data_IF_668669619624
#
_entry.id   IF_668669619624
#
_cell.length_a   1.000
_cell.length_b   1.000
_cell.length_c   1.000
_cell.angle_alpha   90.00
_cell.angle_beta   90.00
_cell.angle_gamma   90.00
#
_symmetry.space_group_name_H-M   'P 1'
#
loop_
_entity.id
_entity.type
_entity.pdbx_description
1 polymer ?
#
# COMPACT_ATOMS: atom_id res chain seq x y z
N UNK A 1 12.00 25.56 36.74
CA UNK A 1 12.76 24.02 36.73
C UNK A 1 11.68 23.91 35.84
N UNK A 2 11.91 23.59 34.07
CA UNK A 2 11.39 22.86 33.66
C UNK A 2 11.28 21.00 33.80
N UNK A 3 9.62 20.84 33.81
CA UNK A 3 9.58 19.48 34.32
C UNK A 3 9.78 18.39 33.14
N UNK A 4 10.60 17.95 33.47
CA UNK A 4 10.97 16.50 32.67
C UNK A 4 10.01 15.80 32.45
N UNK A 5 9.69 15.11 31.08
CA UNK A 5 8.46 13.97 31.79
C UNK A 5 9.42 12.73 31.93
N UNK A 6 9.08 11.78 32.60
CA UNK A 6 9.91 10.07 32.78
C UNK A 6 9.16 9.02 31.22
N UNK A 7 10.17 8.80 30.80
CA UNK A 7 9.87 7.87 29.75
C UNK A 7 8.51 6.66 30.20
N UNK A 8 8.84 6.00 31.45
CA UNK A 8 7.93 5.17 32.14
C UNK A 8 6.93 5.35 32.67
N UNK A 9 6.36 7.11 32.69
CA UNK A 9 5.24 7.50 33.19
C UNK A 9 4.34 7.12 32.80
N UNK A 10 3.17 6.64 33.48
CA UNK A 10 1.67 6.09 33.00
C UNK A 10 0.84 7.39 31.77
N UNK A 11 0.66 8.47 32.22
CA UNK A 11 0.36 9.58 31.32
C UNK A 11 1.33 9.20 30.15
N UNK A 12 2.41 9.41 30.28
CA UNK A 12 3.28 9.22 28.80
C UNK A 12 2.65 7.96 28.22
N UNK A 13 2.18 7.31 28.38
CA UNK A 13 2.46 6.10 27.65
C UNK A 13 0.59 5.78 26.95
N UNK A 14 -0.03 6.43 28.24
CA UNK A 14 -1.81 7.06 27.71
C UNK A 14 -1.39 7.92 26.32
N UNK A 15 -0.59 9.19 26.18
CA UNK A 15 -0.47 10.13 25.30
C UNK A 15 0.16 9.04 24.15
N UNK A 16 1.03 8.25 24.25
CA UNK A 16 2.02 8.22 22.80
C UNK A 16 0.76 6.70 22.39
N UNK A 17 -0.45 6.51 23.09
CA UNK A 17 -1.71 5.70 22.77
C UNK A 17 -2.28 6.82 21.45
N UNK A 18 -2.41 7.66 21.98
CA UNK A 18 -3.44 8.67 21.26
C UNK A 18 -2.63 9.73 20.12
N UNK A 19 -1.38 9.16 20.44
CA UNK A 19 -0.44 9.89 19.45
C UNK A 19 -0.36 8.91 18.19
N UNK A 20 -0.59 7.37 18.41
CA UNK A 20 -0.72 6.33 17.75
C UNK A 20 -2.01 6.23 16.95
N UNK A 21 -2.65 6.79 17.35
CA UNK A 21 -4.21 6.39 17.22
C UNK A 21 -4.74 7.96 16.19
N UNK A 22 -3.90 9.38 16.34
CA UNK A 22 -3.63 10.37 16.04
C UNK A 22 -3.35 10.57 14.18
N UNK A 23 -1.84 9.50 14.57
CA UNK A 23 -1.48 9.36 12.99
C UNK A 23 -2.24 8.21 12.14
N UNK A 24 -2.88 7.10 12.77
CA UNK A 24 -3.77 6.42 12.20
C UNK A 24 -5.01 7.23 11.19
N UNK A 25 -5.36 7.77 12.04
CA UNK A 25 -6.53 9.11 11.84
C UNK A 25 -6.07 9.75 10.47
N UNK A 26 -4.99 10.40 11.02
CA UNK A 26 -4.01 11.82 9.70
C UNK A 26 -3.68 11.28 8.29
N UNK A 27 -3.11 9.95 8.48
CA UNK A 27 -2.68 9.35 7.35
C UNK A 27 -4.11 8.80 6.66
N UNK A 28 -5.40 8.30 7.32
CA UNK A 28 -7.06 8.25 6.63
C UNK A 28 -6.95 9.39 6.23
N UNK A 29 -6.80 10.56 6.41
CA UNK A 29 -7.72 11.67 6.06
C UNK A 29 -6.92 12.36 4.44
N UNK A 30 -5.50 12.01 4.45
CA UNK A 30 -4.76 12.78 3.43
C UNK A 30 -5.40 12.69 2.07
N UNK A 31 -6.15 11.37 1.78
CA UNK A 31 -6.35 10.94 0.55
C UNK A 31 -7.86 10.96 0.33
N UNK A 32 -7.93 12.21 0.95
CA UNK A 32 -9.90 12.43 1.49
C UNK A 32 -9.49 14.16 0.53
N UNK A 33 -7.82 14.78 0.12
CA UNK A 33 -7.66 15.94 -0.60
C UNK A 33 -8.06 15.18 -1.63
N UNK A 34 -7.98 14.14 -2.49
CA UNK A 34 -8.60 13.98 -3.73
C UNK A 34 -9.83 13.71 -4.09
N UNK A 35 -10.71 13.65 -3.10
CA UNK A 35 -12.72 13.68 -3.66
C UNK A 35 -12.54 15.11 -3.88
N UNK A 36 -11.76 16.16 -2.97
CA UNK A 36 -12.68 17.83 -2.76
C UNK A 36 -12.81 18.26 -4.75
N UNK A 37 -12.17 17.37 -5.45
CA UNK A 37 -12.52 17.85 -7.18
C UNK A 37 -13.30 17.07 -7.82
N UNK A 38 -14.40 17.87 -8.31
CA UNK A 38 -16.10 17.36 -9.14
C UNK A 38 -16.26 17.60 -10.33
N UNK A 39 -16.52 17.05 -10.95
CA UNK A 39 -17.54 16.95 -12.11
C UNK A 39 -18.24 17.79 -12.10
N UNK A 40 -18.84 18.89 -13.11
CA UNK A 40 -20.32 19.54 -13.04
C UNK A 40 -20.61 19.03 -14.51
N UNK A 41 -21.53 18.05 -13.99
CA UNK A 41 -22.59 17.30 -15.54
C UNK A 41 -22.95 18.18 -16.12
N UNK A 42 -23.78 19.65 -15.50
CA UNK A 42 -24.43 20.48 -16.51
C UNK A 42 -23.81 21.39 -17.37
N UNK A 43 -22.94 21.75 -16.61
CA UNK A 43 -22.14 23.25 -16.89
C UNK A 43 -20.55 22.35 -17.95
N UNK A 44 -20.20 21.16 -17.50
CA UNK A 44 -19.14 20.53 -18.01
C UNK A 44 -17.87 21.21 -17.29
N UNK A 45 -17.79 21.58 -16.60
CA UNK A 45 -16.66 22.13 -15.97
C UNK A 45 -15.64 21.74 -14.69
N UNK A 46 -15.03 21.98 -14.26
CA UNK A 46 -14.39 21.65 -12.97
C UNK A 46 -14.51 22.14 -11.41
N UNK A 47 -15.28 21.74 -10.80
CA UNK A 47 -15.16 22.08 -9.42
C UNK A 47 -14.77 21.86 -8.25
N UNK A 48 -15.41 22.32 -7.03
CA UNK A 48 -14.40 22.13 -5.79
C UNK A 48 -15.73 21.47 -4.93
N UNK A 49 -15.81 20.57 -4.21
CA UNK A 49 -16.71 20.28 -3.20
C UNK A 49 -16.42 21.31 -1.95
N UNK A 50 -17.16 22.27 -1.39
CA UNK A 50 -16.71 23.32 -0.61
C UNK A 50 -17.09 22.31 0.61
N UNK A 51 -18.35 21.82 1.06
CA UNK A 51 -18.14 21.60 1.96
C UNK A 51 -17.05 20.55 2.73
N UNK A 52 -16.77 19.53 1.71
CA UNK A 52 -15.53 18.14 2.09
C UNK A 52 -14.35 19.01 2.48
N UNK A 53 -13.64 20.53 1.02
CA UNK A 53 -13.36 21.06 1.65
C UNK A 53 -12.65 21.33 3.11
N UNK A 54 -13.32 21.65 3.83
CA UNK A 54 -13.54 22.67 4.65
C UNK A 54 -13.49 21.64 5.94
N UNK A 55 -13.97 20.42 5.78
CA UNK A 55 -14.21 19.29 6.78
C UNK A 55 -12.87 18.93 6.98
N UNK A 56 -11.53 18.46 5.69
CA UNK A 56 -10.83 17.97 5.24
C UNK A 56 -10.13 18.57 5.76
N UNK A 57 -10.11 20.07 5.14
CA UNK A 57 -8.84 21.08 6.60
C UNK A 57 -8.93 21.03 7.63
N UNK A 58 -10.56 21.36 8.49
CA UNK A 58 -9.97 21.40 9.78
C UNK A 58 -9.67 20.00 10.26
N UNK A 59 -10.10 18.62 10.05
CA UNK A 59 -9.71 17.64 10.31
C UNK A 59 -7.90 17.14 10.44
N UNK A 60 -7.67 18.06 9.10
CA UNK A 60 -6.26 17.66 8.97
C UNK A 60 -5.37 18.79 10.17
N UNK A 61 -5.99 20.20 10.63
CA UNK A 61 -5.72 20.81 10.60
C UNK A 61 -4.99 20.25 12.89
N UNK A 62 -6.38 19.68 13.04
CA UNK A 62 -6.24 19.02 14.14
C UNK A 62 -5.56 17.90 14.50
N UNK A 63 -5.25 17.07 13.50
CA UNK A 63 -4.11 16.26 13.45
C UNK A 63 -2.71 16.75 13.56
N UNK A 64 -2.31 17.97 12.73
CA UNK A 64 -1.30 18.75 12.81
C UNK A 64 -1.11 19.32 14.25
N UNK A 65 -2.05 19.92 15.01
CA UNK A 65 -2.30 20.03 16.32
C UNK A 65 -1.41 19.09 16.67
N UNK A 66 -2.12 17.59 17.08
CA UNK A 66 -1.82 16.55 17.99
C UNK A 66 -0.49 16.11 17.48
N UNK A 67 0.07 16.46 16.47
CA UNK A 67 2.33 16.09 15.67
C UNK A 67 2.89 17.14 16.52
N UNK A 68 2.26 18.61 16.76
CA UNK A 68 3.29 19.46 17.14
C UNK A 68 3.05 19.24 19.02
N UNK A 69 2.05 19.14 19.59
CA UNK A 69 2.15 18.48 20.70
C UNK A 69 3.30 17.26 20.95
N UNK A 70 2.65 16.33 19.98
CA UNK A 70 3.97 15.16 20.06
C UNK A 70 5.06 15.78 20.54
N UNK A 71 6.04 16.53 18.83
CA UNK A 71 7.19 17.28 19.04
C UNK A 71 7.68 18.19 20.19
N UNK A 72 6.83 18.86 21.29
CA UNK A 72 7.07 19.31 22.17
C UNK A 72 7.27 18.30 23.62
N UNK A 73 6.64 17.51 23.33
CA UNK A 73 6.94 15.92 24.49
C UNK A 73 8.25 15.40 24.26
N UNK A 74 8.51 15.10 23.10
CA UNK A 74 10.00 14.49 22.57
C UNK A 74 10.98 15.59 23.07
N UNK A 75 10.86 16.72 23.00
CA UNK A 75 11.72 17.58 23.28
C UNK A 75 11.85 17.42 24.85
N UNK A 76 10.63 17.05 25.69
CA UNK A 76 10.67 17.13 27.16
C UNK A 76 10.86 15.43 27.82
N UNK A 77 10.95 14.65 26.97
CA UNK A 77 11.20 13.27 27.14
C UNK A 77 12.23 12.96 27.68
N UNK A 78 12.63 12.27 29.26
CA UNK A 78 13.69 11.85 29.17
C UNK A 78 14.00 10.49 28.49
N UNK A 79 15.31 10.34 28.69
CA UNK A 79 15.27 8.42 27.58
C UNK A 79 16.66 7.72 28.57
N UNK A 80 16.34 6.26 28.28
CA UNK A 80 17.22 5.43 28.92
C UNK A 80 18.60 5.78 28.22
N UNK A 81 19.61 5.67 28.81
CA UNK A 81 21.26 5.68 27.97
C UNK A 81 20.98 4.04 27.11
N UNK A 82 21.88 3.77 26.14
CA UNK A 82 21.92 2.49 25.39
C UNK A 82 22.87 1.78 26.60
N UNK A 83 23.92 2.52 26.78
CA UNK A 83 25.01 1.95 27.48
C UNK A 83 25.13 1.33 28.22
N UNK A 84 23.97 1.56 29.50
CA UNK A 84 23.29 1.35 30.46
C UNK A 84 22.67 0.07 30.38
N UNK A 85 21.83 0.19 29.22
CA UNK A 85 20.98 -1.54 29.12
C UNK A 85 21.67 -2.61 29.15
N UNK A 86 23.07 -2.53 28.55
CA UNK A 86 23.73 -3.89 28.92
C UNK A 86 24.00 -4.79 30.41
N UNK A 87 23.77 -3.71 31.26
CA UNK A 87 23.96 -3.88 32.53
C UNK A 87 22.32 -4.17 33.20
N UNK A 88 21.42 -4.32 32.33
CA UNK A 88 19.96 -4.19 32.96
C UNK A 88 18.99 -3.26 33.84
N UNK A 89 20.02 -1.74 34.46
CA UNK A 89 19.32 -1.13 35.32
C UNK A 89 19.69 0.30 34.91
N UNK A 90 19.88 0.54 33.30
CA UNK A 90 19.25 1.31 32.60
C UNK A 90 19.31 2.86 32.45
N UNK A 91 20.27 3.82 33.21
CA UNK A 91 20.25 5.01 33.59
C UNK A 91 19.48 6.14 32.68
N UNK A 92 18.44 6.93 33.69
CA UNK A 92 17.99 7.75 33.41
C UNK A 92 18.26 9.00 32.78
N UNK A 93 18.69 9.69 31.46
CA UNK A 93 19.41 11.07 31.10
C UNK A 93 17.77 11.97 31.25
N UNK A 94 18.14 12.61 31.84
CA UNK A 94 17.15 14.13 31.99
C UNK A 94 17.82 15.54 31.20
N UNK A 95 19.27 15.62 31.28
CA UNK A 95 19.72 16.60 30.65
C UNK A 95 18.90 17.10 29.15
N UNK A 96 18.46 18.36 29.06
CA UNK A 96 17.59 19.18 28.16
C UNK A 96 18.70 19.23 26.72
N UNK A 97 19.61 19.60 27.05
CA UNK A 97 20.12 19.62 25.99
C UNK A 97 21.32 18.34 25.16
N UNK A 98 21.17 17.27 25.98
CA UNK A 98 21.64 15.54 25.58
C UNK A 98 20.26 15.43 24.90
N UNK A 99 19.02 15.58 25.48
CA UNK A 99 17.85 14.92 24.90
C UNK A 99 17.82 16.08 23.86
N UNK A 100 17.87 16.87 23.46
CA UNK A 100 17.62 18.07 22.24
C UNK A 100 18.60 17.54 21.38
N UNK A 101 19.55 17.56 21.49
CA UNK A 101 20.50 17.06 20.59
C UNK A 101 20.59 15.41 20.00
N UNK A 102 19.99 14.68 21.12
CA UNK A 102 19.58 13.37 20.14
C UNK A 102 17.95 13.53 19.31
N UNK A 103 17.54 13.99 19.66
CA UNK A 103 16.30 14.36 18.87
C UNK A 103 16.40 14.56 17.57
N UNK A 104 17.41 15.69 17.79
CA UNK A 104 17.46 16.64 15.88
C UNK A 104 18.10 15.70 15.41
N UNK A 105 19.39 14.41 15.90
CA UNK A 105 19.97 14.12 15.19
C UNK A 105 19.32 12.72 14.03
N UNK A 106 18.33 12.26 15.07
CA UNK A 106 17.73 10.93 14.85
C UNK A 106 15.92 11.07 14.27
N UNK A 107 15.31 11.92 14.66
CA UNK A 107 13.49 11.51 13.86
C UNK A 107 12.99 13.02 14.52
N UNK A 108 13.69 14.15 14.71
CA UNK A 108 13.09 15.06 14.46
C UNK A 108 12.88 16.03 12.57
N UNK A 109 13.54 15.60 12.05
CA UNK A 109 13.55 15.79 10.40
C UNK A 109 12.67 15.07 9.71
N UNK A 110 12.06 13.74 10.41
CA UNK A 110 11.08 13.09 9.75
C UNK A 110 9.50 13.76 10.64
N UNK A 111 9.63 14.18 11.77
CA UNK A 111 8.32 14.96 12.37
C UNK A 111 8.36 15.75 11.59
N UNK A 112 9.32 16.77 11.23
CA UNK A 112 9.20 17.83 10.90
C UNK A 112 8.95 18.06 9.44
N UNK A 113 9.08 17.01 8.90
CA UNK A 113 8.74 16.57 7.03
C UNK A 113 7.04 16.20 7.18
N UNK A 114 7.15 15.53 8.30
CA UNK A 114 5.27 15.30 8.31
C UNK A 114 3.89 16.34 9.02
N UNK A 115 4.78 17.52 9.50
CA UNK A 115 3.71 18.73 9.77
C UNK A 115 3.62 19.68 8.72
N UNK A 116 4.65 19.57 7.33
CA UNK A 116 4.75 20.73 6.73
C UNK A 116 2.92 20.81 6.37
N UNK A 117 2.72 21.75 5.74
CA UNK A 117 0.75 21.88 5.09
C UNK A 117 0.55 21.64 3.85
N UNK A 118 1.81 20.37 3.11
CA UNK A 118 2.01 20.64 1.65
C UNK A 118 0.66 20.39 1.38
N UNK A 119 -0.66 19.65 1.64
CA UNK A 119 -1.27 18.72 0.94
C UNK A 119 -2.68 20.51 0.91
N UNK A 120 -2.24 21.09 2.19
CA UNK A 120 -2.93 22.75 2.95
C UNK A 120 -2.80 24.09 1.96
N UNK A 121 -0.88 23.94 1.19
CA UNK A 121 -0.26 24.56 0.65
C UNK A 121 -1.14 24.44 -0.90
N UNK A 122 -1.23 23.51 -1.20
CA UNK A 122 -2.21 22.56 -2.22
C UNK A 122 -3.47 22.94 -2.52
N UNK A 123 -4.13 22.83 -1.45
CA UNK A 123 -5.44 23.89 -1.86
C UNK A 123 -5.43 25.43 -2.15
N UNK A 124 -4.27 25.71 -1.00
CA UNK A 124 -3.80 27.44 -1.23
C UNK A 124 -3.55 28.15 -2.57
N UNK A 125 -3.09 27.04 -2.92
CA UNK A 125 -2.52 27.25 -4.99
C UNK A 125 -3.52 27.18 -5.85
N UNK A 126 -4.35 25.35 -5.40
CA UNK A 126 -5.08 24.69 -6.65
C UNK A 126 -6.59 25.49 -6.55
N UNK A 127 -6.63 26.33 -5.21
CA UNK A 127 -8.14 26.48 -5.29
C UNK A 127 -8.04 28.18 -5.94
N UNK A 128 -7.28 28.75 -6.00
CA UNK A 128 -7.00 29.61 -6.88
C UNK A 128 -6.61 29.55 -8.32
N UNK A 129 -6.11 28.01 -8.54
CA UNK A 129 -5.79 27.60 -9.86
C UNK A 129 -7.58 27.02 -10.64
N UNK A 130 -8.76 27.01 -9.83
CA UNK A 130 -9.76 27.08 -10.08
C UNK A 130 -10.43 28.54 -10.65
N UNK A 131 -9.65 29.43 -9.89
CA UNK A 131 -10.32 30.84 -10.88
C UNK A 131 -8.95 30.75 -11.80
N UNK A 132 -8.20 30.51 -12.09
CA UNK A 132 -7.37 30.95 -13.29
C UNK A 132 -6.60 29.36 -13.58
N UNK A 133 -6.46 28.74 -15.34
CA UNK A 133 -6.09 27.67 -15.97
C UNK A 133 -4.64 27.62 -15.78
N UNK A 134 -4.23 26.54 -14.92
CA UNK A 134 -2.72 26.81 -14.00
C UNK A 134 -2.09 24.92 -15.39
N UNK A 135 -1.08 25.12 -15.86
CA UNK A 135 0.08 24.32 -16.43
C UNK A 135 -0.38 22.78 -16.06
N UNK A 136 -0.44 21.65 -16.78
CA UNK A 136 -1.08 20.45 -16.27
C UNK A 136 0.73 19.94 -15.69
N UNK A 137 1.80 20.59 -15.70
CA UNK A 137 2.92 20.74 -15.10
C UNK A 137 3.19 20.67 -13.37
N UNK A 138 2.32 22.08 -13.49
CA UNK A 138 2.38 22.58 -12.32
C UNK A 138 1.20 21.43 -11.90
N UNK A 139 0.38 20.65 -11.83
CA UNK A 139 -0.49 20.20 -11.25
C UNK A 139 0.27 18.63 -11.09
N UNK A 140 0.66 18.13 -12.07
CA UNK A 140 1.98 17.04 -11.24
C UNK A 140 2.65 16.88 -10.51
N UNK A 141 3.19 17.95 -10.66
CA UNK A 141 4.61 18.61 -9.42
C UNK A 141 4.12 18.60 -8.11
N UNK A 142 2.43 19.47 -7.89
CA UNK A 142 2.03 18.99 -6.40
C UNK A 142 1.83 17.96 -6.17
N UNK A 143 1.06 17.13 -7.04
CA UNK A 143 0.61 15.47 -6.77
C UNK A 143 1.89 14.84 -6.23
N UNK A 144 2.80 14.63 -6.98
CA UNK A 144 4.34 14.61 -6.54
C UNK A 144 4.37 14.83 -5.25
N UNK A 145 4.56 16.00 -4.56
CA UNK A 145 4.70 16.68 -3.24
C UNK A 145 4.16 16.75 -2.04
N UNK A 146 2.40 15.81 -2.30
CA UNK A 146 1.51 15.38 -1.80
C UNK A 146 1.90 14.17 -1.67
N UNK A 147 2.53 12.56 -2.18
CA UNK A 147 3.10 11.44 -2.35
C UNK A 147 4.15 11.25 -1.40
N UNK A 148 5.34 12.15 -2.03
CA UNK A 148 6.42 12.61 -1.09
C UNK A 148 6.06 12.51 0.28
N UNK A 149 5.29 13.57 0.96
CA UNK A 149 5.02 13.91 2.15
C UNK A 149 4.29 13.30 3.03
N UNK A 150 3.35 12.15 2.12
CA UNK A 150 2.53 10.83 2.84
C UNK A 150 3.34 10.51 3.36
N UNK A 151 4.64 9.84 2.31
CA UNK A 151 5.84 8.96 3.19
C UNK A 151 6.60 9.33 4.68
N UNK A 152 6.65 10.17 4.85
CA UNK A 152 7.38 10.65 6.54
C UNK A 152 6.05 10.34 7.55
N UNK A 153 4.96 10.65 7.36
CA UNK A 153 3.36 10.16 7.47
C UNK A 153 3.19 8.79 8.08
N UNK A 154 3.35 7.90 7.12
CA UNK A 154 3.33 6.42 7.16
C UNK A 154 4.74 5.86 7.89
N UNK A 155 5.87 6.21 7.60
CA UNK A 155 7.10 5.80 7.99
C UNK A 155 7.22 6.20 9.66
N UNK A 156 6.56 7.46 10.73
CA UNK A 156 6.68 7.74 11.81
C UNK A 156 5.66 6.68 12.70
N UNK A 157 4.95 5.97 11.95
CA UNK A 157 4.15 5.07 12.77
C UNK A 157 4.77 4.04 13.37
N UNK A 158 5.37 3.17 12.26
CA UNK A 158 6.27 2.13 12.60
C UNK A 158 7.00 2.45 14.27
N UNK A 159 8.22 3.11 14.11
CA UNK A 159 8.43 3.61 15.61
C UNK A 159 7.62 4.11 16.53
N UNK A 160 6.87 4.96 16.79
CA UNK A 160 5.17 4.99 17.74
C UNK A 160 5.12 3.94 18.04
N UNK A 161 4.15 3.27 16.98
CA UNK A 161 3.51 1.33 16.97
C UNK A 161 4.34 0.57 17.77
N UNK A 162 5.94 0.50 17.37
CA UNK A 162 6.79 -0.40 18.37
C UNK A 162 6.73 0.15 20.08
N UNK A 163 6.66 1.46 20.07
CA UNK A 163 7.25 2.11 21.30
C UNK A 163 5.77 1.86 22.21
N UNK A 164 4.39 1.66 21.82
CA UNK A 164 3.36 1.35 22.43
C UNK A 164 3.07 0.26 22.95
N UNK A 165 3.83 -0.63 21.75
CA UNK A 165 3.55 -2.30 21.76
C UNK A 165 4.41 -3.11 22.97
N UNK A 166 5.30 -2.32 22.80
CA UNK A 166 6.60 -2.35 23.94
C UNK A 166 6.14 -2.72 25.86
N UNK A 167 5.76 -1.30 25.50
CA UNK A 167 5.31 -0.70 26.80
C UNK A 167 4.03 -1.38 27.47
N UNK A 168 3.18 -1.21 26.54
CA UNK A 168 1.70 -0.84 26.84
C UNK A 168 1.36 -2.57 27.46
N UNK A 169 2.26 -3.87 27.28
CA UNK A 169 1.73 -5.17 27.46
C UNK A 169 0.89 -5.69 25.59
N UNK A 170 -0.15 -4.64 24.83
CA UNK A 170 -1.00 -4.56 24.42
C UNK A 170 -0.05 -5.94 23.25
N UNK A 171 0.83 -5.97 23.13
CA UNK A 171 1.03 -7.40 22.42
C UNK A 171 1.03 -8.94 23.49
N UNK A 172 1.31 -8.45 24.47
CA UNK A 172 1.39 -9.57 25.33
C UNK A 172 -0.20 -10.30 25.85
N UNK A 173 -1.24 -9.71 25.42
CA UNK A 173 -2.83 -9.81 25.43
C UNK A 173 -3.29 -10.59 24.56
N UNK A 174 -2.75 -9.83 22.83
CA UNK A 174 -4.12 -10.02 22.11
C UNK A 174 -3.14 -10.36 20.46
N UNK A 175 -2.93 -11.39 20.32
CA UNK A 175 -2.43 -11.85 18.95
C UNK A 175 -3.10 -11.16 18.31
N UNK A 176 -4.34 -11.40 17.98
CA UNK A 176 -4.94 -10.17 17.24
C UNK A 176 -4.60 -8.63 16.58
N UNK A 177 -4.04 -8.50 17.54
CA UNK A 177 -3.50 -7.10 17.18
C UNK A 177 -2.58 -6.61 16.13
N UNK A 178 -1.58 -7.74 15.71
CA UNK A 178 -0.92 -7.78 14.56
C UNK A 178 -1.61 -8.00 13.49
N UNK A 179 -2.53 -9.10 13.41
CA UNK A 179 -3.82 -8.63 12.31
C UNK A 179 -4.65 -7.92 11.91
N UNK A 180 -4.98 -6.94 13.18
CA UNK A 180 -5.79 -5.85 12.66
C UNK A 180 -4.59 -4.70 12.32
N UNK A 181 -3.47 -4.57 13.04
CA UNK A 181 -2.71 -3.73 12.30
C UNK A 181 -2.43 -3.84 10.18
N UNK A 182 -1.78 -5.26 10.24
CA UNK A 182 -2.18 -5.70 8.70
C UNK A 182 -3.49 -5.50 8.29
N UNK A 183 -4.55 -5.49 8.75
CA UNK A 183 -5.52 -5.48 7.71
C UNK A 183 -6.22 -4.18 7.35
N UNK A 184 -5.33 -3.35 8.98
CA UNK A 184 -5.35 -1.73 9.01
C UNK A 184 -4.72 -1.09 7.74
N UNK A 185 -3.65 -1.42 7.04
CA UNK A 185 -2.58 -0.84 5.90
C UNK A 185 -3.28 -1.38 4.86
N UNK A 186 -3.61 -2.79 4.77
CA UNK A 186 -4.23 -3.17 3.59
C UNK A 186 -5.41 -2.48 3.38
N UNK A 187 -6.30 -1.86 4.25
CA UNK A 187 -7.51 -1.07 3.82
C UNK A 187 -6.92 0.24 3.41
N UNK A 188 -5.82 0.66 4.34
CA UNK A 188 -5.07 2.39 3.85
C UNK A 188 -4.91 2.18 2.49
N UNK A 189 -3.94 1.45 2.62
CA UNK A 189 -3.81 0.97 0.87
C UNK A 189 -4.59 0.84 -0.39
N UNK A 190 -5.64 0.28 0.07
CA UNK A 190 -6.75 0.68 -0.51
C UNK A 190 -7.55 1.88 -0.94
N UNK A 191 -7.69 2.64 0.35
CA UNK A 191 -8.26 3.76 0.05
C UNK A 191 -6.93 5.08 -0.47
N UNK A 192 -5.74 4.37 -0.57
CA UNK A 192 -4.53 5.68 -1.20
C UNK A 192 -5.03 5.29 -2.39
N UNK A 193 -5.27 3.84 -2.84
CA UNK A 193 -5.28 3.55 -4.75
C UNK A 193 -6.68 4.20 -5.22
N UNK A 194 -7.58 4.04 -4.58
CA UNK A 194 -8.66 4.05 -4.94
C UNK A 194 -9.25 5.77 -4.97
N UNK A 195 -8.60 6.40 -4.18
CA UNK A 195 -8.43 7.74 -4.05
C UNK A 195 -7.22 8.90 -5.52
N UNK A 196 -6.43 7.83 -5.34
CA UNK A 196 -5.65 8.59 -6.65
C UNK A 196 -6.35 7.81 -7.82
N UNK A 197 -6.70 6.70 -7.78
CA UNK A 197 -7.95 6.25 -9.09
C UNK A 197 -8.75 7.49 -9.35
N UNK A 198 -9.41 8.23 -8.23
CA UNK A 198 -10.07 8.97 -8.94
C UNK A 198 -9.84 10.23 -9.19
N UNK A 199 -8.93 10.87 -8.70
CA UNK A 199 -7.98 11.71 -9.05
C UNK A 199 -7.40 12.05 -10.55
N UNK A 200 -6.97 10.59 -10.53
CA UNK A 200 -6.90 10.64 -12.26
C UNK A 200 -7.70 10.25 -12.97
N UNK A 201 -8.83 10.02 -13.25
CA UNK A 201 -9.75 10.24 -13.73
C UNK A 201 -10.61 11.13 -14.42
N UNK A 202 -10.31 12.24 -13.07
CA UNK A 202 -10.54 13.37 -13.25
C UNK A 202 -9.90 14.54 -14.21
N UNK A 203 -8.55 14.40 -14.23
CA UNK A 203 -7.36 14.61 -14.98
C UNK A 203 -7.47 14.20 -16.16
N UNK A 204 -8.18 12.68 -16.72
CA UNK A 204 -8.30 12.63 -17.50
C UNK A 204 -9.39 12.87 -18.85
N UNK A 205 -9.93 13.80 -17.32
CA UNK A 205 -11.14 14.16 -18.35
C UNK A 205 -10.91 15.67 -18.62
N UNK A 206 -10.14 16.16 -17.74
CA UNK A 206 -9.46 17.49 -18.34
C UNK A 206 -8.32 17.50 -19.10
N UNK A 207 -7.80 16.52 -19.25
CA UNK A 207 -6.79 16.35 -20.65
C UNK A 207 -7.81 16.00 -21.74
N UNK A 208 -8.69 15.59 -21.95
CA UNK A 208 -9.70 15.29 -22.84
C UNK A 208 -9.88 16.58 -23.64
N UNK A 209 -10.89 17.40 -22.26
CA UNK A 209 -11.49 19.01 -22.48
C UNK A 209 -10.65 19.82 -22.99
N UNK A 210 -9.09 19.84 -22.75
CA UNK A 210 -7.77 20.67 -22.93
C UNK A 210 -7.63 19.94 -24.19
N UNK A 211 -7.47 19.12 -25.06
CA UNK A 211 -7.12 19.13 -26.11
C UNK A 211 -8.60 19.17 -26.89
N UNK A 212 -9.88 19.27 -26.66
CA UNK A 212 -10.95 20.25 -27.34
C UNK A 212 -10.95 21.43 -27.87
N UNK A 213 -10.42 21.95 -26.13
CA UNK A 213 -10.49 23.61 -26.48
C UNK A 213 -9.08 23.69 -27.16
N UNK A 214 -8.14 23.44 -26.79
CA UNK A 214 -7.34 23.32 -28.50
C UNK A 214 -7.52 23.73 -30.08
N UNK A 215 -8.05 22.44 -29.85
CA UNK A 215 -8.31 22.46 -31.07
C UNK A 215 -9.14 23.33 -31.68
N UNK A 216 -10.60 24.00 -31.14
CA UNK A 216 -11.24 24.88 -31.08
C UNK A 216 -10.40 26.14 -30.36
N UNK A 217 -9.74 26.75 -30.25
CA UNK A 217 -9.02 27.53 -29.74
C UNK A 217 -9.96 28.56 -29.25
N UNK A 218 -9.97 27.83 -27.93
CA UNK A 218 -11.18 28.34 -26.95
C UNK A 218 -10.32 28.32 -25.68
N UNK A 219 -10.63 29.74 -24.88
CA UNK A 219 -9.95 30.12 -23.39
C UNK A 219 -10.73 28.87 -22.61
N UNK A 220 -9.22 27.87 -21.82
CA UNK A 220 -9.14 26.77 -20.72
C UNK A 220 -10.21 27.63 -19.52
N UNK A 221 -10.09 28.38 -19.79
CA UNK A 221 -11.01 29.58 -18.05
C UNK A 221 -12.22 29.07 -17.95
N UNK A 222 -13.18 28.34 -19.64
CA UNK A 222 -14.28 28.01 -19.60
C UNK A 222 -14.49 26.54 -18.58
N UNK A 223 -13.61 25.84 -18.29
CA UNK A 223 -13.04 24.39 -18.14
C UNK A 223 -13.83 24.16 -16.46
N UNK A 224 -13.72 25.77 -15.71
CA UNK A 224 -13.84 25.92 -14.41
C UNK A 224 -14.95 26.35 -14.14
N UNK A 225 -15.46 26.18 -12.97
CA UNK A 225 -16.72 26.34 -12.76
C UNK A 225 -16.55 27.76 -11.48
N UNK A 226 -15.51 28.24 -11.64
CA UNK A 226 -15.45 29.20 -10.31
C UNK A 226 -15.27 30.97 -10.69
N UNK A 227 -15.40 30.40 -12.18
CA UNK A 227 -14.91 31.86 -13.00
C UNK A 227 -16.45 32.11 -13.29
N UNK A 228 -16.90 33.46 -13.30
CA UNK A 228 -17.74 34.31 -13.55
C UNK A 228 -17.65 34.95 -15.16
N UNK A 229 -17.93 33.80 -16.01
CA UNK A 229 -18.02 34.25 -17.24
C UNK A 229 -18.89 35.27 -17.52
N UNK A 230 -18.20 36.68 -17.79
CA UNK A 230 -19.48 37.57 -17.89
C UNK A 230 -20.10 37.40 -19.35
N UNK A 231 -21.08 38.34 -20.10
CA UNK A 231 -21.47 38.61 -21.49
C UNK A 231 -20.42 38.04 -22.41
N UNK A 232 -19.69 37.46 -22.03
CA UNK A 232 -18.73 36.88 -23.40
C UNK A 232 -19.56 36.06 -24.37
N UNK A 233 -19.65 36.78 -25.37
CA UNK A 233 -21.01 35.51 -26.45
C UNK A 233 -20.08 34.91 -27.21
N UNK A 234 -19.16 34.59 -26.96
CA UNK A 234 -18.48 33.49 -28.23
C UNK A 234 -19.12 31.98 -28.11
N UNK A 235 -19.11 31.17 -27.66
CA UNK A 235 -20.05 30.30 -27.42
C UNK A 235 -20.90 30.25 -26.18
N UNK A 236 -22.28 29.57 -26.66
CA UNK A 236 -23.82 29.53 -25.62
C UNK A 236 -23.25 28.10 -24.80
N UNK A 237 -23.53 28.13 -23.81
CA UNK A 237 -23.11 26.86 -22.32
C UNK A 237 -23.68 25.35 -22.98
N UNK A 238 -25.08 25.58 -23.71
CA UNK A 238 -25.02 24.44 -24.36
C UNK A 238 -24.72 24.07 -25.40
N UNK A 239 -24.12 24.37 -26.49
CA UNK A 239 -22.66 24.37 -27.83
C UNK A 239 -21.51 24.10 -26.86
N UNK A 240 -21.06 24.20 -25.83
CA UNK A 240 -19.87 24.19 -25.17
C UNK A 240 -20.47 22.06 -24.88
N UNK A 241 -21.36 22.43 -23.54
CA UNK A 241 -22.10 20.76 -23.35
C UNK A 241 -21.79 19.58 -24.55
N UNK A 242 -22.71 20.29 -25.40
CA UNK A 242 -22.76 18.99 -26.62
C UNK A 242 -21.40 18.80 -27.81
N UNK A 243 -20.79 19.75 -27.46
CA UNK A 243 -19.72 19.63 -28.22
C UNK A 243 -18.62 18.41 -27.37
N UNK A 244 -18.08 18.83 -26.14
CA UNK A 244 -17.74 17.71 -24.89
C UNK A 244 -18.20 16.56 -24.80
N UNK A 245 -19.30 16.51 -24.68
CA UNK A 245 -20.31 15.18 -25.32
C UNK A 245 -19.77 14.36 -26.38
N UNK A 246 -19.70 14.77 -27.47
CA UNK A 246 -19.13 14.67 -28.94
C UNK A 246 -17.88 13.67 -28.32
N UNK A 247 -17.09 14.55 -28.31
CA UNK A 247 -15.79 14.59 -28.46
C UNK A 247 -15.01 13.87 -27.33
N UNK A 248 -15.62 13.71 -26.04
CA UNK A 248 -15.29 13.02 -24.52
C UNK A 248 -16.36 11.84 -24.00
N UNK A 249 -16.65 11.30 -24.63
CA UNK A 249 -18.05 10.05 -24.44
C UNK A 249 -17.45 9.40 -23.24
N UNK A 250 -18.23 9.23 -22.35
CA UNK A 250 -18.57 8.62 -21.62
C UNK A 250 -19.25 7.06 -21.48
N UNK A 251 -18.31 6.50 -22.54
CA UNK A 251 -17.96 4.83 -22.95
C UNK A 251 -17.29 3.87 -22.51
N UNK A 252 -18.07 2.76 -22.54
CA UNK A 252 -16.74 1.75 -22.29
C UNK A 252 -15.71 1.76 -23.54
N UNK A 253 -14.57 1.61 -23.14
CA UNK A 253 -13.52 1.36 -24.38
C UNK A 253 -13.55 0.12 -25.36
N UNK A 254 -14.23 -0.78 -25.02
CA UNK A 254 -14.75 -1.72 -25.43
C UNK A 254 -15.86 -1.72 -26.90
N UNK A 255 -16.93 -0.35 -25.90
CA UNK A 255 -17.72 0.30 -27.58
C UNK A 255 -16.90 1.09 -28.59
N UNK A 256 -15.67 1.14 -28.28
CA UNK A 256 -15.27 2.55 -29.46
C UNK A 256 -14.66 2.12 -30.71
N UNK A 257 -15.47 1.66 -31.49
CA UNK A 257 -15.35 1.59 -32.87
C UNK A 257 -14.96 2.29 -34.10
N UNK A 258 -14.56 3.85 -33.95
CA UNK A 258 -14.26 5.01 -34.07
C UNK A 258 -12.52 5.22 -33.62
N UNK A 259 -10.93 5.08 -34.39
CA UNK A 259 -10.06 5.34 -33.87
C UNK A 259 -9.94 6.93 -33.35
N UNK A 260 -10.32 7.69 -33.57
CA UNK A 260 -10.33 9.07 -33.45
C UNK A 260 -11.23 9.89 -32.11
N UNK A 261 -11.74 8.41 -31.54
CA UNK A 261 -12.70 8.85 -30.32
C UNK A 261 -11.52 8.78 -28.85
N UNK A 262 -11.62 10.00 -27.82
CA UNK A 262 -10.97 9.91 -26.92
C UNK A 262 -11.03 8.83 -25.71
N UNK A 263 -9.57 7.65 -25.58
CA UNK A 263 -10.04 6.83 -24.66
C UNK A 263 -9.67 6.63 -23.51
N UNK A 264 -11.07 6.87 -22.25
CA UNK A 264 -10.71 6.90 -21.37
C UNK A 264 -9.63 5.78 -20.44
N UNK A 265 -9.73 4.33 -20.50
CA UNK A 265 -9.29 3.09 -20.24
C UNK A 265 -9.26 2.97 -19.17
N UNK A 266 -8.73 2.79 -18.45
CA UNK A 266 -9.02 2.30 -16.58
C UNK A 266 -9.71 3.28 -16.16
N UNK A 267 -9.77 4.46 -16.64
CA UNK A 267 -10.82 5.62 -16.18
C UNK A 267 -12.18 5.28 -16.69
N UNK A 268 -12.83 4.85 -17.47
CA UNK A 268 -13.93 4.65 -18.02
C UNK A 268 -15.22 4.25 -17.00
N UNK A 269 -14.81 3.43 -15.98
CA UNK A 269 -15.77 3.12 -15.07
C UNK A 269 -16.08 4.04 -13.90
N UNK A 270 -15.03 4.87 -13.75
CA UNK A 270 -15.41 6.07 -13.12
C UNK A 270 -16.23 7.12 -13.86
N UNK A 271 -16.53 7.21 -15.10
CA UNK A 271 -17.61 8.22 -15.55
C UNK A 271 -18.94 7.72 -15.66
N UNK A 272 -19.06 6.27 -16.37
CA UNK A 272 -19.89 5.28 -16.26
C UNK A 272 -20.97 5.12 -15.05
N UNK A 273 -19.99 5.13 -14.23
CA UNK A 273 -20.63 4.94 -12.85
C UNK A 273 -21.03 6.64 -12.04
N UNK A 274 -21.08 7.61 -12.52
CA UNK A 274 -21.07 8.93 -12.47
C UNK A 274 -20.59 9.07 -11.15
N UNK A 275 -19.17 8.36 -10.95
CA UNK A 275 -18.48 8.75 -8.97
C UNK A 275 -17.75 10.03 -9.52
N UNK A 276 -17.28 10.52 -10.41
CA UNK A 276 -16.69 11.62 -10.53
C UNK A 276 -17.72 13.31 -10.42
N UNK A 277 -18.85 12.87 -10.92
CA UNK A 277 -20.13 13.66 -10.73
C UNK A 277 -20.71 14.14 -9.92
N UNK A 278 -20.56 13.04 -8.87
CA UNK A 278 -21.75 12.81 -7.65
C UNK A 278 -21.10 14.16 -6.73
N UNK A 279 -21.83 14.67 -5.48
CA UNK A 279 -21.47 15.32 -4.53
C UNK A 279 -21.50 14.39 -2.92
N UNK A 280 -22.10 13.00 -3.11
CA UNK A 280 -21.97 12.06 -2.05
C UNK A 280 -20.71 11.62 -1.87
N UNK A 281 -20.49 11.73 -0.56
CA UNK A 281 -19.13 11.59 -0.50
C UNK A 281 -19.02 10.47 0.23
N UNK A 282 -19.93 9.53 0.66
CA UNK A 282 -19.94 8.23 1.33
C UNK A 282 -20.26 7.52 -0.13
N UNK A 283 -20.87 7.92 -1.30
CA UNK A 283 -20.95 6.71 -2.16
C UNK A 283 -19.12 6.91 -2.72
N UNK A 284 -19.01 8.22 -3.14
CA UNK A 284 -17.20 7.99 -3.48
C UNK A 284 -16.50 7.43 -2.90
N UNK A 285 -16.43 7.54 -1.67
CA UNK A 285 -15.35 6.73 -0.55
C UNK A 285 -15.69 5.32 -0.64
N UNK A 286 -16.49 5.00 -0.73
CA UNK A 286 -17.12 3.31 -0.65
C UNK A 286 -16.67 2.68 -2.00
N UNK A 287 -17.39 3.61 -3.20
CA UNK A 287 -16.97 2.87 -4.32
C UNK A 287 -15.34 3.24 -5.19
N UNK A 288 -14.99 3.88 -4.75
CA UNK A 288 -13.32 4.62 -4.92
C UNK A 288 -12.41 3.07 -4.22
N UNK A 289 -12.63 3.28 -2.69
CA UNK A 289 -12.32 2.25 -2.30
C UNK A 289 -12.51 1.04 -2.43
N UNK A 290 -13.79 0.51 -2.66
CA UNK A 290 -14.39 -0.54 -3.76
C UNK A 290 -13.04 -1.31 -4.73
N UNK A 291 -12.83 0.26 -5.36
CA UNK A 291 -11.92 -0.42 -6.90
C UNK A 291 -10.75 -0.46 -6.49
N UNK A 292 -10.00 0.36 -5.40
CA UNK A 292 -8.46 -0.22 -4.90
C UNK A 292 -8.42 -1.43 -4.44
N UNK A 293 -9.56 -1.52 -3.41
CA UNK A 293 -9.69 -3.07 -2.99
C UNK A 293 -9.60 -4.38 -4.23
N UNK A 294 -10.79 -3.85 -5.03
CA UNK A 294 -10.63 -4.76 -6.60
C UNK A 294 -9.23 -5.30 -6.75
N UNK A 295 -8.53 -4.12 -7.66
CA UNK A 295 -7.37 -4.15 -7.71
C UNK A 295 -5.96 -4.48 -6.93
N UNK A 296 -5.86 -4.37 -5.69
CA UNK A 296 -5.02 -5.56 -4.59
C UNK A 296 -5.20 -6.81 -4.80
N UNK A 297 -6.71 -7.24 -4.81
CA UNK A 297 -7.00 -8.02 -5.14
C UNK A 297 -6.71 -8.81 -6.36
N UNK A 298 -7.02 -8.29 -7.41
CA UNK A 298 -6.52 -8.57 -8.49
C UNK A 298 -5.45 -9.10 -9.19
N UNK A 299 -4.10 -8.44 -8.82
CA UNK A 299 -2.77 -9.07 -8.78
C UNK A 299 -2.71 -10.94 -8.15
N UNK A 300 -3.40 -11.00 -7.30
CA UNK A 300 -2.80 -12.07 -6.85
C UNK A 300 -3.87 -13.26 -7.01
N UNK A 301 -4.81 -12.60 -7.31
CA UNK A 301 -5.71 -13.61 -7.72
C UNK A 301 -5.63 -13.58 -9.50
N UNK A 302 -5.09 -12.68 -10.43
CA UNK A 302 -4.45 -12.47 -12.22
C UNK A 302 -3.58 -13.88 -12.16
N UNK A 303 -2.70 -13.77 -10.89
CA UNK A 303 -1.55 -14.88 -11.25
C UNK A 303 -1.87 -16.17 -10.61
N UNK A 304 -3.05 -16.40 -9.87
CA UNK A 304 -2.92 -17.33 -9.78
C UNK A 304 -4.26 -17.96 -10.99
N UNK A 305 -4.96 -16.91 -11.25
CA UNK A 305 -6.23 -17.48 -12.54
C UNK A 305 -4.99 -17.85 -13.75
N UNK A 306 -4.26 -17.01 -14.17
CA UNK A 306 -3.22 -17.01 -15.29
C UNK A 306 -2.74 -18.21 -15.51
N UNK A 307 -2.10 -19.31 -13.98
CA UNK A 307 -1.62 -20.39 -14.08
C UNK A 307 -2.61 -20.88 -14.09
N UNK A 308 -4.09 -21.23 -13.16
CA UNK A 308 -5.01 -22.28 -13.40
C UNK A 308 -5.05 -22.01 -14.71
N UNK A 309 -5.65 -21.18 -15.88
CA UNK A 309 -5.69 -21.51 -16.92
C UNK A 309 -4.89 -22.15 -17.85
N UNK A 310 -3.29 -22.10 -17.59
CA UNK A 310 -2.46 -22.60 -18.30
C UNK A 310 -2.43 -23.88 -18.10
N UNK A 311 -1.95 -24.39 -16.48
CA UNK A 311 -2.58 -25.48 -16.44
C UNK A 311 -3.82 -26.36 -16.94
N UNK A 312 -5.31 -26.48 -16.91
CA UNK A 312 -6.38 -26.40 -17.57
C UNK A 312 -6.11 -26.44 -18.68
N UNK A 313 -5.20 -25.19 -19.82
CA UNK A 313 -5.53 -25.74 -21.39
C UNK A 313 -4.50 -27.01 -21.13
N UNK A 314 -3.44 -27.04 -20.31
CA UNK A 314 -2.34 -28.16 -20.82
C UNK A 314 -3.20 -29.94 -20.97
N UNK A 315 -4.16 -29.72 -19.40
CA UNK A 315 -4.76 -30.83 -19.29
C UNK A 315 -5.09 -31.59 -20.21
N UNK A 316 -6.75 -30.16 -20.74
CA UNK A 316 -7.46 -30.58 -21.92
C UNK A 316 -6.68 -30.80 -23.17
N UNK A 317 -5.66 -30.61 -23.83
CA UNK A 317 -5.18 -30.70 -25.00
C UNK A 317 -4.51 -31.66 -24.81
N UNK A 318 -4.05 -32.69 -23.61
CA UNK A 318 -3.70 -33.97 -23.69
C UNK A 318 -5.10 -34.58 -22.80
N UNK A 319 -6.39 -34.29 -23.39
CA UNK A 319 -7.32 -35.06 -22.59
C UNK A 319 -6.90 -36.16 -21.65
N UNK A 320 -6.45 -35.91 -20.31
CA UNK A 320 -6.37 -36.40 -19.07
C UNK A 320 -7.96 -36.43 -19.03
N UNK A 321 -8.27 -37.87 -17.89
CA UNK A 321 -9.04 -38.29 -17.67
C UNK A 321 -9.38 -37.64 -15.56
N UNK A 322 -10.50 -37.06 -15.57
CA UNK A 322 -11.31 -36.26 -14.68
C UNK A 322 -10.53 -36.48 -13.48
N UNK A 323 -10.19 -37.95 -13.04
CA UNK A 323 -9.57 -38.08 -11.77
C UNK A 323 -8.33 -37.54 -11.39
N UNK A 324 -7.61 -37.86 -12.34
CA UNK A 324 -6.04 -37.14 -13.02
C UNK A 324 -6.54 -35.31 -12.68
N UNK A 325 -6.87 -34.60 -13.45
CA UNK A 325 -7.29 -33.52 -13.43
C UNK A 325 -7.73 -32.97 -11.83
N UNK A 326 -8.69 -33.53 -11.07
CA UNK A 326 -8.77 -33.65 -9.88
C UNK A 326 -7.68 -33.61 -9.08
N UNK A 327 -6.61 -34.55 -9.48
CA UNK A 327 -5.29 -34.38 -8.64
C UNK A 327 -4.75 -33.44 -8.80
N UNK A 328 -4.70 -33.05 -9.97
CA UNK A 328 -3.86 -31.56 -10.19
C UNK A 328 -4.21 -30.67 -9.73
N UNK A 329 -5.05 -30.38 -10.16
CA UNK A 329 -6.15 -28.96 -9.07
C UNK A 329 -5.84 -29.17 -7.91
N UNK A 330 -5.68 -30.00 -6.84
CA UNK A 330 -5.85 -30.09 -5.56
C UNK A 330 -4.17 -29.82 -5.33
N UNK A 331 -3.19 -30.31 -5.80
CA UNK A 331 -1.42 -30.01 -6.02
C UNK A 331 -1.80 -28.71 -6.30
N UNK A 332 -2.29 -28.45 -6.99
CA UNK A 332 -1.90 -27.12 -7.88
C UNK A 332 -2.32 -25.84 -6.24
N UNK A 333 -3.64 -26.10 -5.87
CA UNK A 333 -4.27 -25.54 -4.78
C UNK A 333 -3.18 -25.50 -3.43
N UNK A 334 -2.27 -26.77 -2.94
CA UNK A 334 -1.78 -26.68 -2.06
C UNK A 334 0.02 -26.15 -2.20
N UNK A 335 0.48 -26.35 -3.50
CA UNK A 335 1.77 -25.31 -3.37
C UNK A 335 1.23 -23.55 -3.87
N UNK A 336 0.37 -23.44 -4.68
CA UNK A 336 -0.02 -22.37 -4.29
C UNK A 336 0.02 -21.62 -2.73
N UNK A 337 -0.73 -22.28 -1.84
CA UNK A 337 -0.66 -21.72 -0.53
C UNK A 337 0.49 -21.88 0.20
N UNK A 338 1.52 -22.66 -0.11
CA UNK A 338 2.91 -22.88 0.62
C UNK A 338 3.48 -21.90 -0.68
N UNK A 339 3.86 -21.47 -1.58
CA UNK A 339 4.63 -20.51 -2.33
C UNK A 339 3.92 -19.81 -3.59
N UNK A 340 3.12 -19.19 -2.98
CA UNK A 340 2.15 -18.18 -4.29
C UNK A 340 2.59 -17.91 -4.69
N UNK A 341 2.75 -19.09 -5.56
CA UNK A 341 3.10 -18.90 -7.29
C UNK A 341 4.62 -18.79 -7.55
N UNK A 342 5.96 -18.71 -6.69
CA UNK A 342 7.11 -18.42 -6.75
C UNK A 342 7.62 -19.83 -7.18
N UNK A 343 7.63 -19.91 -8.55
CA UNK A 343 8.59 -21.32 -9.16
C UNK A 343 10.38 -21.16 -8.47
N UNK A 344 10.85 -21.70 -7.62
CA UNK A 344 11.68 -21.66 -6.62
C UNK A 344 12.97 -22.16 -7.95
N UNK A 345 12.35 -22.58 -8.41
CA UNK A 345 14.05 -23.44 -9.21
C UNK A 345 14.32 -22.38 -10.48
N UNK A 346 12.79 -21.76 -11.02
CA UNK A 346 13.20 -20.50 -11.98
C UNK A 346 13.77 -19.40 -11.68
N UNK A 347 13.30 -18.84 -10.16
CA UNK A 347 13.80 -17.66 -9.48
C UNK A 347 15.62 -18.12 -8.92
N UNK A 348 16.00 -19.46 -8.70
CA UNK A 348 17.03 -19.65 -8.69
C UNK A 348 18.13 -19.82 -9.68
N UNK A 349 17.61 -20.29 -10.64
CA UNK A 349 18.19 -20.50 -12.36
C UNK A 349 18.55 -18.68 -12.75
N UNK A 350 17.54 -18.02 -12.11
CA UNK A 350 18.32 -16.67 -12.94
C UNK A 350 19.00 -15.53 -11.77
N UNK A 351 18.92 -16.05 -10.98
CA UNK A 351 20.64 -15.21 -10.07
C UNK A 351 21.97 -16.09 -10.19
N UNK A 352 23.06 -14.82 -10.02
CA UNK A 352 24.27 -15.01 -10.27
C UNK A 352 25.12 -16.54 -9.11
N UNK A 353 25.49 -16.86 -9.61
CA UNK A 353 25.95 -18.29 -9.01
C UNK A 353 26.22 -18.21 -7.37
N UNK A 354 26.94 -16.78 -7.08
CA UNK A 354 27.61 -16.96 -5.55
C UNK A 354 26.02 -16.48 -4.64
N UNK A 355 25.02 -15.52 -5.43
CA UNK A 355 24.29 -15.23 -4.59
C UNK A 355 23.04 -16.30 -4.14
N UNK A 356 23.08 -17.37 -5.64
CA UNK A 356 22.18 -18.69 -5.20
C UNK A 356 23.02 -19.74 -4.44
N UNK A 357 24.12 -19.32 -4.21
CA UNK A 357 25.00 -19.87 -2.96
C UNK A 357 24.71 -19.80 -1.88
N UNK A 358 24.31 -18.43 -1.34
CA UNK A 358 24.73 -17.70 -0.09
C UNK A 358 23.30 -17.89 0.34
N UNK A 359 21.99 -17.58 -0.72
CA UNK A 359 20.95 -17.91 -0.05
C UNK A 359 20.42 -19.16 0.07
N UNK A 360 20.95 -20.54 -0.80
CA UNK A 360 20.78 -22.02 -0.58
C UNK A 360 21.44 -22.55 0.55
N UNK A 361 22.43 -21.79 0.86
CA UNK A 361 23.07 -22.01 2.40
C UNK A 361 22.80 -21.37 3.67
N UNK A 362 21.80 -20.28 3.32
CA UNK A 362 20.88 -19.60 4.84
C UNK A 362 19.89 -20.49 4.88
N UNK A 363 19.16 -21.38 3.50
CA UNK A 363 17.81 -21.76 3.97
C UNK A 363 18.57 -23.45 4.46
N UNK A 364 19.17 -23.71 4.31
CA UNK A 364 19.35 -24.98 4.24
C UNK A 364 20.31 -25.01 5.65
N UNK A 365 21.47 -24.23 6.00
CA UNK A 365 22.17 -24.12 7.22
C UNK A 365 21.88 -25.34 8.79
N UNK A 366 20.35 -25.04 8.54
CA UNK A 366 19.86 -25.43 10.07
C UNK A 366 19.41 -26.51 9.34
N UNK A 367 19.22 -27.45 8.99
CA UNK A 367 18.72 -28.56 8.27
C UNK A 367 19.93 -29.73 7.88
N UNK A 368 21.29 -29.03 7.76
CA UNK A 368 22.66 -29.70 7.94
C UNK A 368 23.05 -29.90 9.32
N UNK A 369 22.78 -28.94 9.86
CA UNK A 369 23.08 -28.66 11.39
C UNK A 369 22.69 -29.83 12.46
N UNK A 370 21.66 -30.80 11.84
CA UNK A 370 20.90 -31.78 13.22
C UNK A 370 21.43 -32.81 12.76
N UNK A 371 22.69 -33.55 13.93
CA UNK A 371 22.83 -34.72 14.14
C UNK A 371 21.76 -35.69 13.51
N UNK A 372 21.93 -36.15 12.13
CA UNK A 372 21.09 -37.40 11.86
C UNK A 372 21.96 -38.97 12.32
N UNK A 373 21.13 -39.53 12.92
CA UNK A 373 22.29 -40.29 13.73
C UNK A 373 23.16 -41.01 13.12
N UNK A 374 23.24 -41.61 11.89
CA UNK A 374 23.83 -42.29 11.13
C UNK A 374 25.05 -42.35 10.36
N UNK A 375 25.94 -40.62 11.40
CA UNK A 375 27.07 -40.85 10.20
C UNK A 375 28.10 -40.76 11.17
N UNK A 376 28.21 -41.55 12.33
CA UNK A 376 29.24 -41.90 12.95
C UNK A 376 30.28 -43.11 12.14
N UNK A 377 31.19 -42.53 11.90
CA UNK A 377 32.44 -43.31 11.14
C UNK A 377 33.22 -42.49 9.95
N UNK A 378 33.99 -41.99 10.16
CA UNK A 378 34.64 -41.30 9.30
C UNK A 378 35.66 -39.34 9.05
N UNK A 379 36.57 -39.50 9.45
CA UNK A 379 36.82 -38.21 10.85
C UNK A 379 37.93 -37.06 9.27
N UNK A 380 37.69 -37.40 8.46
CA UNK A 380 38.35 -36.45 7.35
C UNK A 380 37.74 -36.16 6.55
N UNK A 381 36.29 -36.34 6.17
CA UNK A 381 35.55 -35.25 5.57
C UNK A 381 34.52 -33.96 6.22
N UNK A 382 35.20 -33.13 5.70
CA UNK A 382 34.20 -32.06 6.31
C UNK A 382 32.76 -31.82 5.86
N UNK A 383 31.93 -32.01 6.25
CA UNK A 383 30.84 -32.24 6.12
C UNK A 383 29.63 -30.66 5.58
N UNK A 384 30.23 -29.66 4.54
CA UNK A 384 30.19 -28.34 5.01
C UNK A 384 30.34 -27.54 3.56
N UNK A 385 29.77 -28.43 2.62
CA UNK A 385 29.39 -27.34 1.03
C UNK A 385 28.29 -28.01 0.31
N UNK A 386 28.91 -29.06 -0.06
CA UNK A 386 28.48 -29.76 -1.15
C UNK A 386 26.57 -30.70 -0.98
N UNK A 387 26.76 -30.93 0.61
CA UNK A 387 25.33 -31.82 0.41
C UNK A 387 24.33 -30.62 0.71
N UNK A 388 24.22 -29.33 0.68
CA UNK A 388 23.47 -28.10 0.77
C UNK A 388 22.95 -27.53 -0.80
N UNK A 389 24.04 -28.17 -1.32
CA UNK A 389 24.31 -27.39 -2.79
C UNK A 389 23.18 -28.47 -3.46
N UNK A 390 23.01 -29.83 -2.87
CA UNK A 390 22.38 -31.42 -3.80
C UNK A 390 20.76 -31.25 -3.05
N UNK A 391 20.56 -30.93 -2.28
CA UNK A 391 18.63 -30.81 -1.78
C UNK A 391 18.13 -30.04 -2.82
N UNK A 392 17.26 -30.22 -2.72
CA UNK A 392 16.23 -29.90 -3.51
C UNK A 392 14.83 -30.23 -2.94
N UNK A 393 14.16 -28.88 -2.97
CA UNK A 393 12.65 -28.98 -2.11
C UNK A 393 11.74 -29.47 -3.22
N UNK A 394 11.09 -30.39 -2.44
CA UNK A 394 10.28 -31.16 -2.63
C UNK A 394 8.81 -31.08 -1.91
N UNK A 395 7.76 -30.90 -2.65
CA UNK A 395 6.55 -30.46 -1.80
C UNK A 395 5.68 -31.74 -1.81
N UNK A 396 5.72 -32.69 -0.99
CA UNK A 396 4.95 -33.81 -1.40
C UNK A 396 2.88 -33.43 -0.89
N UNK A 397 2.24 -33.97 -1.54
CA UNK A 397 0.47 -33.81 -0.58
C UNK A 397 0.91 -35.00 0.10
N UNK A 398 -0.31 -35.48 0.94
CA UNK A 398 -0.48 -36.59 1.71
C UNK A 398 -1.06 -37.64 1.06
N UNK A 399 -1.81 -37.11 -0.18
CA UNK A 399 -2.42 -38.48 -1.24
C UNK A 399 -0.67 -39.04 -1.94
N UNK A 400 0.42 -38.37 -2.21
CA UNK A 400 1.36 -39.17 -3.03
C UNK A 400 2.29 -39.62 -1.99
N UNK A 401 2.09 -41.15 -1.77
CA UNK A 401 3.07 -42.22 -1.40
C UNK A 401 4.27 -41.67 -2.13
N UNK A 402 5.52 -41.11 -1.55
CA UNK A 402 6.66 -41.07 -1.90
C UNK A 402 7.47 -41.91 -2.05
N UNK A 403 7.07 -43.38 -1.46
CA UNK A 403 7.81 -44.51 -0.99
C UNK A 403 7.21 -45.21 -1.06
N UNK A 404 6.62 -46.50 -1.86
CA UNK A 404 6.52 -47.75 -2.39
C UNK A 404 7.61 -48.46 -2.29
N UNK A 405 7.72 -49.13 -1.29
CA UNK A 405 8.78 -50.41 -1.37
C UNK A 405 10.06 -50.18 -0.34
N UNK A 406 9.86 -49.99 0.79
CA UNK A 406 10.54 -50.40 1.92
C UNK A 406 9.71 -50.42 3.25
N UNK A 407 9.99 -51.62 4.08
CA UNK A 407 8.92 -52.19 4.78
C UNK A 407 9.92 -52.13 6.16
N UNK A 408 9.58 -50.63 7.07
CA UNK A 408 9.54 -50.55 8.61
C UNK A 408 9.14 -49.61 8.96
N UNK A 409 8.29 -48.58 8.92
CA UNK A 409 7.40 -47.68 9.58
C UNK A 409 6.29 -48.48 10.28
N UNK A 410 6.32 -49.73 10.92
CA UNK A 410 5.59 -49.26 12.53
C UNK A 410 5.97 -48.71 13.59
N UNK A 411 5.55 -48.02 14.23
CA UNK A 411 5.82 -47.36 15.55
C UNK A 411 6.35 -45.83 15.82
N UNK A 412 5.22 -45.01 15.64
CA UNK A 412 5.00 -44.24 16.31
C UNK A 412 3.62 -43.12 16.41
N UNK A 413 2.62 -43.44 16.97
CA UNK A 413 2.01 -42.09 16.82
C UNK A 413 2.19 -40.91 17.03
N UNK A 414 2.33 -39.70 16.27
CA UNK A 414 2.48 -38.46 16.72
C UNK A 414 2.08 -37.45 15.25
N UNK A 415 1.26 -36.44 15.90
CA UNK A 415 0.66 -35.82 14.29
C UNK A 415 0.97 -35.20 13.69
N UNK A 416 0.46 -34.60 12.45
CA UNK A 416 1.41 -34.15 10.97
C UNK A 416 2.39 -32.64 11.13
N UNK A 417 3.36 -32.97 11.36
CA UNK A 417 4.20 -32.29 11.27
C UNK A 417 4.91 -31.91 10.15
N UNK A 418 4.80 -30.93 9.48
CA UNK A 418 5.86 -30.40 8.53
C UNK A 418 6.91 -31.17 8.21
N UNK A 419 7.08 -32.19 7.48
CA UNK A 419 8.13 -33.12 6.73
C UNK A 419 8.09 -32.78 5.78
N UNK A 420 9.40 -32.35 4.63
CA UNK A 420 9.45 -32.27 3.57
C UNK A 420 9.96 -33.51 3.11
N UNK A 421 9.55 -34.34 1.55
CA UNK A 421 10.10 -35.28 1.31
C UNK A 421 10.92 -35.50 0.56
N UNK A 422 12.61 -36.14 1.14
CA UNK A 422 13.39 -36.09 -0.13
C UNK A 422 13.67 -37.53 -0.21
N UNK A 423 14.14 -37.61 -1.90
CA UNK A 423 14.40 -38.51 -2.42
C UNK A 423 16.12 -38.32 -2.62
#
# INVERSE_FOLDING_TARGET
>A
MKKMLDPQAAFLQKWNQIFLLSCFIAVSIDPLFFYILIIDDNKKCLGVHKSLETIVCVLRTLTDICYLLRIIFQFQTGYVAPSSRVFGRGELVYDPVAIAKRYLSSCFIIDAFSILPLPQVMILFVIPSIKRPVPLTTKDTLQIMVLVQYIPRVVRIFPLFKKVTSTSGILTEAAWAGAAFNLFLYMLASHVIGAFWYLLSIERVDKCWRQEFHRQNLSRQHLYCSVNHGNDPVISNLDMVKLLKTACPSVDPDEIKNSTTFSFGIFADALTSGVVQSMDFPFKFFYCFWWGLSNLRFEETRVKRERRRKYERWMAHRMLPEDLKERIRRYEHYIWQETRGIEEEELFRNLPKDLRRDIKRHLFLGLVRRPLPLVLERPWLCPGSTAALLLQPRWCCSATAAARDVPWAAVAGRAPSKIPCFD
#
